data_IF_882941682457
#
_entry.id   IF_882941682457
#
_cell.length_a   1.000
_cell.length_b   1.000
_cell.length_c   1.000
_cell.angle_alpha   90.00
_cell.angle_beta   90.00
_cell.angle_gamma   90.00
#
_symmetry.space_group_name_H-M   'P 1'
#
loop_
_entity.id
_entity.type
_entity.pdbx_description
1 polymer ?
#
# COMPACT_ATOMS: atom_id res chain seq x y z
N UNK A 1 -16.55 -7.04 0.41
CA UNK A 1 -17.04 -6.09 1.06
C UNK A 1 -15.82 -4.88 0.03
N UNK A 2 -16.16 -4.13 0.26
CA UNK A 2 -15.72 -2.83 -0.95
C UNK A 2 -14.27 -2.70 -0.16
N UNK A 3 -13.19 -2.93 -0.81
CA UNK A 3 -11.71 -2.37 -0.41
C UNK A 3 -11.55 -0.75 -0.11
N UNK A 4 -10.91 -0.03 0.66
CA UNK A 4 -11.07 1.09 1.09
C UNK A 4 -9.10 0.91 0.68
N UNK A 5 -8.54 2.30 0.00
CA UNK A 5 -7.03 2.56 -0.35
C UNK A 5 -6.24 2.97 0.15
N UNK A 6 -5.20 3.29 1.15
CA UNK A 6 -4.42 3.77 2.30
C UNK A 6 -2.88 4.35 1.40
N UNK A 7 -2.87 5.49 1.71
CA UNK A 7 -1.22 5.84 0.97
C UNK A 7 -0.59 5.61 2.50
N UNK A 8 0.69 4.58 2.09
CA UNK A 8 1.76 4.91 3.47
C UNK A 8 2.87 5.73 2.87
N UNK A 9 3.27 7.51 3.52
CA UNK A 9 4.36 7.78 3.03
C UNK A 9 5.28 7.88 3.80
N UNK A 10 6.60 7.42 3.41
CA UNK A 10 8.09 7.66 4.56
C UNK A 10 8.98 7.88 3.33
N UNK A 11 10.32 7.63 4.24
CA UNK A 11 11.19 8.68 3.32
C UNK A 11 11.80 8.20 1.97
N UNK A 12 11.71 6.42 1.70
CA UNK A 12 11.85 5.90 1.29
C UNK A 12 10.79 5.48 -0.40
N UNK A 13 9.41 5.87 0.10
CA UNK A 13 8.84 6.35 -1.13
C UNK A 13 7.03 6.44 -0.25
N UNK A 14 6.21 5.79 -1.66
CA UNK A 14 5.02 5.26 -0.73
C UNK A 14 4.78 3.63 -1.23
N UNK A 15 3.77 3.37 0.09
CA UNK A 15 3.39 1.82 0.18
C UNK A 15 1.82 2.73 -0.37
N UNK A 16 1.24 1.75 -1.37
CA UNK A 16 -0.81 1.72 -1.82
C UNK A 16 -0.96 1.03 -1.02
N UNK A 17 -1.77 0.65 0.18
CA UNK A 17 -2.77 -0.65 0.44
C UNK A 17 -3.86 -0.99 0.18
N UNK A 18 -5.07 -1.88 -0.20
CA UNK A 18 -5.89 -1.96 0.04
C UNK A 18 -6.50 -2.92 1.45
N UNK A 19 -7.38 -2.31 2.03
CA UNK A 19 -7.61 -3.21 3.22
C UNK A 19 -9.68 -2.47 3.41
N UNK A 20 -10.02 -3.63 4.19
CA UNK A 20 -11.46 -3.44 4.46
C UNK A 20 -11.46 -1.74 5.58
N UNK A 21 -10.64 -1.45 6.16
CA UNK A 21 -10.49 -0.25 7.72
C UNK A 21 -8.90 -0.13 7.64
N UNK A 22 -9.00 1.32 8.26
CA UNK A 22 -7.43 1.69 8.67
C UNK A 22 -6.42 0.75 9.42
N UNK A 23 -7.18 0.25 9.98
CA UNK A 23 -7.16 -0.50 11.38
C UNK A 23 -6.19 -1.65 10.65
N UNK A 24 -6.56 -2.27 9.80
CA UNK A 24 -6.18 -3.45 9.11
C UNK A 24 -5.00 -3.15 8.12
N UNK A 25 -5.17 -1.80 7.32
CA UNK A 25 -4.09 -1.58 6.28
C UNK A 25 -2.90 -1.43 7.41
N UNK A 26 -3.12 -0.36 8.43
CA UNK A 26 -2.10 -0.38 9.87
C UNK A 26 -0.91 -1.90 9.94
N UNK A 27 -2.15 -2.31 10.55
CA UNK A 27 -1.46 -3.97 11.32
C UNK A 27 -0.91 -4.65 9.82
N UNK A 28 -1.45 -4.49 9.17
CA UNK A 28 -0.58 -5.23 7.90
C UNK A 28 0.85 -4.78 7.43
N UNK A 29 0.60 -3.48 7.70
CA UNK A 29 2.18 -2.49 6.98
C UNK A 29 3.25 -3.19 8.47
N UNK A 30 3.06 -2.98 9.16
CA UNK A 30 3.83 -3.21 10.46
C UNK A 30 4.43 -4.37 10.60
N UNK A 31 3.18 -5.50 10.17
CA UNK A 31 3.38 -6.53 10.58
C UNK A 31 4.61 -7.00 9.21
N UNK A 32 4.50 -6.72 8.29
CA UNK A 32 5.30 -6.92 7.11
C UNK A 32 6.90 -6.71 7.23
N UNK A 33 6.60 -5.71 7.70
CA UNK A 33 8.20 -5.33 8.24
C UNK A 33 8.49 -5.79 9.85
N UNK A 34 7.72 -6.16 10.26
CA UNK A 34 8.35 -6.62 11.93
C UNK A 34 9.10 -7.81 11.65
N UNK A 35 9.98 -8.89 10.84
CA UNK A 35 11.26 -9.00 10.99
C UNK A 35 12.16 -8.21 10.99
N UNK A 36 12.12 -7.15 9.98
CA UNK A 36 13.21 -6.56 9.73
C UNK A 36 13.32 -4.99 11.09
N UNK A 37 12.47 -5.79 11.91
CA UNK A 37 12.87 -5.04 13.50
C UNK A 37 13.58 -5.46 14.00
N UNK A 38 15.12 -5.61 14.05
CA UNK A 38 15.62 -5.92 15.59
C UNK A 38 15.51 -5.33 17.01
N UNK A 39 14.46 -5.54 17.35
CA UNK A 39 14.29 -5.52 18.79
C UNK A 39 14.93 -4.81 19.62
N UNK A 40 15.83 -4.55 19.84
CA UNK A 40 16.90 -3.59 20.77
C UNK A 40 17.01 -2.17 20.43
N UNK A 41 16.50 -1.58 18.99
CA UNK A 41 15.81 0.11 19.27
C UNK A 41 14.59 0.28 19.05
N UNK A 42 14.02 1.45 19.73
CA UNK A 42 12.70 2.08 19.89
C UNK A 42 12.82 2.89 18.46
N UNK A 43 12.23 1.54 17.33
CA UNK A 43 11.86 2.45 16.09
C UNK A 43 10.72 3.14 16.15
N UNK A 44 11.29 4.79 16.32
CA UNK A 44 10.25 5.71 16.55
C UNK A 44 9.32 5.70 14.72
N UNK A 45 8.68 5.49 14.91
CA UNK A 45 8.01 5.68 13.21
C UNK A 45 7.39 7.10 13.21
N UNK A 46 8.25 7.94 13.47
CA UNK A 46 8.34 9.35 13.61
C UNK A 46 8.44 9.67 11.86
N UNK A 47 7.04 9.32 11.05
CA UNK A 47 7.49 10.08 9.28
C UNK A 47 6.85 9.05 8.29
N UNK A 48 6.32 8.36 9.09
CA UNK A 48 5.20 7.67 8.00
C UNK A 48 3.60 8.21 8.06
N UNK A 49 3.51 9.02 7.15
CA UNK A 49 1.71 9.90 6.73
C UNK A 49 1.11 8.82 6.15
N UNK A 50 0.23 8.70 6.91
CA UNK A 50 -0.75 7.22 6.75
C UNK A 50 -2.04 8.39 6.25
N UNK A 51 -2.59 8.03 4.83
CA UNK A 51 -3.53 9.04 3.90
C UNK A 51 -4.63 7.65 3.45
N UNK A 52 -6.18 7.97 3.86
CA UNK A 52 -6.98 7.33 2.87
C UNK A 52 -7.36 8.17 1.55
N UNK A 53 -6.81 7.16 0.25
CA UNK A 53 -7.31 7.37 -0.77
C UNK A 53 -8.87 7.55 -1.26
N UNK A 54 -9.26 8.93 -1.98
CA UNK A 54 -11.00 9.11 -2.38
C UNK A 54 -10.38 9.30 -3.69
N UNK A 55 -11.59 9.53 -4.02
CA UNK A 55 -12.00 9.90 -5.68
C UNK A 55 -11.23 9.84 -6.54
N UNK A 56 -10.95 10.71 -7.12
CA UNK A 56 -10.08 10.75 -8.22
C UNK A 56 -8.84 10.45 -8.16
N UNK A 57 -7.89 10.32 -6.96
CA UNK A 57 -7.19 9.83 -6.25
C UNK A 57 -6.78 8.14 -6.42
N UNK A 58 -8.01 7.23 -6.48
CA UNK A 58 -8.26 6.22 -6.42
C UNK A 58 -8.25 5.81 -8.04
N UNK A 59 -9.04 6.51 -8.64
CA UNK A 59 -9.62 6.39 -10.24
C UNK A 59 -8.56 7.27 -11.27
N UNK A 60 -7.27 7.66 -10.91
CA UNK A 60 -6.70 8.34 -11.87
C UNK A 60 -6.05 7.28 -12.21
N UNK A 61 -4.85 6.93 -13.44
CA UNK A 61 -4.43 5.70 -14.04
C UNK A 61 -3.11 6.69 -13.72
N UNK A 62 -2.18 5.79 -12.79
CA UNK A 62 -1.07 5.52 -12.50
C UNK A 62 -0.19 4.59 -13.36
N UNK A 63 1.58 5.22 -13.99
CA UNK A 63 2.21 3.95 -14.43
C UNK A 63 2.77 3.31 -13.62
N UNK A 64 2.61 2.02 -13.17
CA UNK A 64 3.09 0.93 -12.10
C UNK A 64 3.46 -0.02 -12.88
N UNK A 65 4.61 -0.59 -12.20
CA UNK A 65 5.41 -1.34 -12.92
C UNK A 65 4.81 -3.09 -12.27
N UNK A 66 4.52 -4.09 -13.33
CA UNK A 66 3.88 -5.19 -13.12
C UNK A 66 5.21 -6.26 -13.33
N UNK A 67 5.56 -6.86 -12.35
CA UNK A 67 6.51 -7.81 -11.97
C UNK A 67 6.12 -9.30 -13.15
N UNK A 68 4.64 -9.54 -13.07
CA UNK A 68 4.08 -10.76 -14.03
C UNK A 68 4.54 -10.82 -15.46
N UNK A 69 4.41 -9.15 -16.04
CA UNK A 69 4.53 -8.91 -17.66
C UNK A 69 5.85 -8.30 -17.83
N UNK A 70 6.89 -8.15 -16.45
CA UNK A 70 7.68 -7.46 -17.00
C UNK A 70 8.01 -6.52 -17.43
N UNK A 71 6.62 -5.40 -17.60
CA UNK A 71 6.13 -3.81 -18.41
C UNK A 71 5.82 -2.81 -17.25
N UNK A 72 5.48 -1.64 -17.97
CA UNK A 72 5.08 -0.86 -16.77
C UNK A 72 3.56 -0.38 -17.79
N UNK A 73 2.50 -0.85 -17.06
CA UNK A 73 1.14 -0.78 -17.01
C UNK A 73 0.50 1.01 -16.48
N UNK A 74 -0.52 1.33 -17.79
CA UNK A 74 -1.30 2.50 -17.01
C UNK A 74 -2.56 1.85 -16.59
N UNK A 75 -2.93 1.94 -14.97
CA UNK A 75 -3.52 1.45 -14.29
C UNK A 75 -4.33 2.15 -13.06
N UNK A 76 -5.55 2.32 -12.62
CA UNK A 76 -5.73 3.18 -11.45
C UNK A 76 -5.52 2.01 -9.95
N UNK A 77 -5.34 2.47 -9.21
CA UNK A 77 -5.51 1.81 -7.86
C UNK A 77 -6.31 1.29 -7.27
N UNK A 78 -7.82 1.48 -7.89
CA UNK A 78 -8.88 1.12 -8.16
C UNK A 78 -8.91 -0.06 -9.07
N UNK A 79 -8.64 -0.21 -9.85
CA UNK A 79 -8.64 -1.23 -10.58
C UNK A 79 -7.68 -2.43 -10.20
N UNK A 80 -6.67 -2.35 -9.62
CA UNK A 80 -5.51 -2.98 -9.21
C UNK A 80 -6.19 -3.92 -7.84
N UNK A 81 -6.56 -3.17 -7.14
CA UNK A 81 -7.52 -3.65 -6.10
C UNK A 81 -8.50 -4.65 -6.07
N UNK A 82 -9.44 -4.09 -7.14
CA UNK A 82 -11.16 -5.00 -7.93
C UNK A 82 -10.20 -6.24 -8.39
N UNK A 83 -8.59 -6.70 -8.52
CA UNK A 83 -8.52 -7.85 -8.83
C UNK A 83 -7.73 -8.31 -7.94
N UNK A 84 -7.19 -8.14 -6.81
CA UNK A 84 -6.11 -8.48 -6.36
C UNK A 84 -6.53 -8.40 -4.66
N UNK A 85 -7.79 -7.60 -4.46
CA UNK A 85 -8.67 -7.82 -2.84
C UNK A 85 -9.31 -8.69 -2.58
N UNK A 86 -9.05 -9.87 -2.15
CA UNK A 86 -10.11 -10.86 -2.10
C UNK A 86 -10.60 -10.91 0.14
N UNK A 87 -10.92 -10.04 0.14
CA UNK A 87 -11.33 -9.78 1.90
C UNK A 87 -9.90 -9.63 2.85
N UNK A 88 -8.76 -10.33 2.16
CA UNK A 88 -7.72 -9.25 2.88
C UNK A 88 -7.14 -8.31 2.34
N UNK A 89 -6.19 -7.94 3.24
CA UNK A 89 -5.20 -6.25 3.45
C UNK A 89 -4.20 -7.11 2.18
N UNK A 90 -3.79 -6.10 1.35
CA UNK A 90 -2.85 -6.16 0.38
C UNK A 90 -2.46 -4.91 -0.81
N UNK A 91 -0.88 -5.09 -0.61
CA UNK A 91 -0.02 -4.83 -1.13
C UNK A 91 -0.53 -4.14 -3.00
N UNK A 92 -1.09 -3.03 -3.39
CA UNK A 92 -1.01 -2.40 -4.87
C UNK A 92 0.01 -2.11 -5.67
N UNK A 93 0.77 -1.13 -4.67
CA UNK A 93 2.22 -0.24 -5.12
C UNK A 93 3.17 -0.58 -4.00
N UNK A 94 4.26 -0.58 -3.87
CA UNK A 94 5.63 -1.11 -3.53
C UNK A 94 6.50 -0.05 -3.67
N UNK A 95 7.41 1.18 -2.44
CA UNK A 95 8.37 1.72 -3.85
C UNK A 95 9.44 0.91 -4.17
N UNK A 96 9.96 1.26 -5.19
CA UNK A 96 11.07 0.50 -5.73
C UNK A 96 12.45 0.62 -4.79
N UNK A 97 13.08 -0.40 -3.97
CA UNK A 97 14.42 -0.44 -3.75
C UNK A 97 15.14 -0.20 -4.33
#
# INVERSE_FOLDING_TARGET
MKAKIFKFSHSEGAEIIAASNAKEAIMFFFTQYADDIQMDDMVEFGGIEITELKGENITKKHSVFDESKNETVSVSYQEIATISFVNSPVVLVSPSY
#
